data_IF_794686557894
#
_entry.id   IF_794686557894
#
_cell.length_a   1.000
_cell.length_b   1.000
_cell.length_c   1.000
_cell.angle_alpha   90.00
_cell.angle_beta   90.00
_cell.angle_gamma   90.00
#
_symmetry.space_group_name_H-M   'P 1'
#
loop_
_entity.id
_entity.type
_entity.pdbx_description
1 polymer ?
#
# COMPACT_ATOMS: atom_id res chain seq x y z
N UNK A 1 -8.14 -27.84 -20.50
CA UNK A 1 -7.44 -26.51 -21.16
C UNK A 1 -7.97 -25.59 -20.31
N UNK A 2 -8.96 -25.13 -19.90
CA UNK A 2 -9.38 -24.00 -19.39
C UNK A 2 -8.92 -24.03 -17.42
N UNK A 3 -8.68 -25.18 -17.12
CA UNK A 3 -7.84 -25.16 -15.97
C UNK A 3 -6.48 -24.64 -15.87
N UNK A 4 -5.63 -25.02 -17.02
CA UNK A 4 -4.02 -24.35 -16.87
C UNK A 4 -4.15 -22.82 -17.30
N UNK A 5 -4.81 -22.65 -18.31
CA UNK A 5 -5.07 -20.92 -18.59
C UNK A 5 -5.16 -20.21 -17.29
N UNK A 6 -5.95 -20.84 -16.22
CA UNK A 6 -6.70 -19.56 -15.19
C UNK A 6 -5.45 -20.39 -13.99
N UNK A 7 -4.84 -21.18 -13.85
CA UNK A 7 -3.46 -21.61 -12.79
C UNK A 7 -2.28 -20.53 -13.29
N UNK A 8 -2.55 -20.14 -14.79
CA UNK A 8 -1.28 -19.71 -15.44
C UNK A 8 -1.41 -18.27 -15.07
N UNK A 9 -2.93 -18.13 -15.32
CA UNK A 9 -3.10 -16.11 -14.43
C UNK A 9 -2.67 -15.76 -13.91
N UNK A 10 -3.27 -17.02 -12.64
CA UNK A 10 -3.39 -16.44 -11.03
C UNK A 10 -1.89 -16.53 -10.29
N UNK A 11 -0.77 -17.22 -11.49
CA UNK A 11 0.60 -17.08 -11.35
C UNK A 11 1.08 -15.93 -11.36
N UNK A 12 0.77 -15.97 -12.19
CA UNK A 12 1.31 -14.16 -12.84
C UNK A 12 0.83 -12.90 -12.31
N UNK A 13 -0.42 -13.23 -11.47
CA UNK A 13 -0.84 -12.54 -10.87
C UNK A 13 -0.23 -11.97 -9.66
N UNK A 14 0.14 -13.51 -8.83
CA UNK A 14 0.99 -13.44 -7.59
C UNK A 14 2.32 -12.75 -7.92
N UNK A 15 3.40 -13.02 -8.84
CA UNK A 15 4.27 -12.57 -9.40
C UNK A 15 4.23 -10.96 -9.66
N UNK A 16 3.37 -10.44 -10.23
CA UNK A 16 2.82 -8.94 -10.43
C UNK A 16 2.82 -8.57 -9.13
N UNK A 17 2.27 -9.56 -8.03
CA UNK A 17 1.77 -8.37 -6.91
C UNK A 17 3.64 -8.80 -5.93
N UNK A 18 4.33 -9.76 -6.19
CA UNK A 18 5.25 -10.21 -5.64
C UNK A 18 6.60 -8.83 -6.08
N UNK A 19 6.43 -8.29 -7.43
CA UNK A 19 7.25 -7.41 -8.01
C UNK A 19 6.38 -5.98 -7.36
N UNK A 20 5.37 -5.79 -7.32
CA UNK A 20 4.73 -4.45 -6.99
C UNK A 20 5.73 -4.16 -5.41
N UNK A 21 4.99 -5.40 -4.50
CA UNK A 21 5.46 -5.13 -3.49
C UNK A 21 7.23 -4.88 -3.26
N UNK A 22 7.61 -5.35 -4.03
CA UNK A 22 9.27 -5.58 -3.87
C UNK A 22 9.88 -4.02 -4.21
N UNK A 23 9.34 -3.07 -5.51
CA UNK A 23 9.15 -1.92 -5.87
C UNK A 23 9.19 -0.69 -4.85
N UNK A 24 7.49 -1.13 -4.27
CA UNK A 24 7.08 -0.51 -3.13
C UNK A 24 8.01 -0.66 -1.92
N UNK A 25 8.21 -1.58 -1.35
CA UNK A 25 9.36 -1.58 -0.63
C UNK A 25 10.84 -0.45 -0.60
N UNK A 26 11.07 -0.67 -1.46
CA UNK A 26 12.67 -0.06 -2.18
C UNK A 26 12.00 1.53 -2.01
N UNK A 27 10.70 1.57 -2.67
CA UNK A 27 10.69 3.21 -3.11
C UNK A 27 10.38 3.70 -1.45
N UNK A 28 9.70 2.94 -0.54
CA UNK A 28 9.38 3.35 0.96
C UNK A 28 10.57 4.28 1.97
N UNK A 29 11.99 3.77 1.35
CA UNK A 29 13.05 4.98 2.10
C UNK A 29 12.51 5.93 1.55
N UNK A 30 12.67 6.52 0.18
CA UNK A 30 13.00 7.63 -0.57
C UNK A 30 11.36 8.55 -0.67
N UNK A 31 10.42 7.78 -0.17
CA UNK A 31 9.11 8.47 0.51
C UNK A 31 9.18 9.01 1.88
N UNK A 32 9.69 7.93 2.43
CA UNK A 32 10.02 8.55 4.04
C UNK A 32 10.92 9.53 3.81
N UNK A 33 12.10 9.98 3.21
CA UNK A 33 12.96 10.25 3.21
C UNK A 33 12.71 12.06 2.65
N UNK A 34 11.99 12.03 1.47
CA UNK A 34 11.19 13.39 0.85
C UNK A 34 10.06 13.98 2.00
N UNK A 35 9.11 13.18 2.70
CA UNK A 35 8.23 13.48 3.92
C UNK A 35 8.99 14.23 4.60
N UNK A 36 10.12 13.49 5.40
CA UNK A 36 10.60 14.67 6.31
C UNK A 36 11.03 15.91 6.20
N UNK A 37 11.86 15.48 4.84
CA UNK A 37 12.65 17.24 3.81
C UNK A 37 11.06 17.85 3.88
N UNK A 38 10.39 17.28 3.79
CA UNK A 38 8.88 18.27 3.24
C UNK A 38 8.19 19.13 4.21
N UNK A 39 7.74 17.88 5.28
CA UNK A 39 7.92 18.44 6.69
C UNK A 39 8.68 19.68 7.15
N UNK A 40 9.86 19.49 7.42
CA UNK A 40 11.01 20.51 7.54
C UNK A 40 10.83 21.32 7.21
N UNK A 41 10.34 21.64 5.53
CA UNK A 41 10.37 22.65 4.57
C UNK A 41 9.20 22.83 3.71
N UNK A 42 8.16 22.95 4.08
CA UNK A 42 6.72 22.83 3.31
C UNK A 42 6.80 23.93 1.89
N UNK A 43 7.66 24.66 1.90
CA UNK A 43 7.48 25.14 0.52
C UNK A 43 8.36 24.53 -0.65
N UNK A 44 9.62 23.52 -0.32
CA UNK A 44 10.10 22.32 -1.16
C UNK A 44 9.23 21.11 -1.17
N UNK A 45 8.33 21.73 -1.98
CA UNK A 45 7.74 19.82 -2.26
C UNK A 45 7.99 18.77 -3.05
N UNK A 46 9.30 19.89 -4.03
CA UNK A 46 9.84 18.80 -5.24
C UNK A 46 10.59 17.65 -4.76
N UNK A 47 11.13 17.45 -3.80
CA UNK A 47 11.65 15.98 -3.43
C UNK A 47 10.86 14.82 -3.31
N UNK A 48 9.42 15.03 -2.59
CA UNK A 48 8.45 14.80 -2.24
C UNK A 48 7.71 14.09 -3.62
N UNK A 49 7.32 15.18 -4.47
CA UNK A 49 6.92 15.06 -5.63
C UNK A 49 7.72 14.34 -6.53
N UNK A 50 8.44 14.40 -6.92
CA UNK A 50 9.53 13.43 -7.61
C UNK A 50 9.54 12.05 -7.17
N UNK A 51 9.21 11.89 -6.56
CA UNK A 51 8.79 10.17 -6.03
C UNK A 51 7.45 9.79 -6.36
N UNK A 52 6.29 10.77 -5.47
CA UNK A 52 4.76 10.03 -5.57
C UNK A 52 4.30 10.63 -7.22
N UNK A 53 5.03 10.79 -8.03
CA UNK A 53 3.99 11.35 -9.34
C UNK A 53 4.05 10.15 -10.22
N UNK A 54 5.84 9.61 -10.21
CA UNK A 54 5.81 8.31 -10.67
C UNK A 54 4.74 6.99 -10.39
N UNK A 55 4.87 7.19 -8.87
CA UNK A 55 4.22 6.00 -8.41
C UNK A 55 2.31 6.32 -8.68
N UNK A 56 2.00 7.32 -8.66
CA UNK A 56 0.58 7.98 -9.08
C UNK A 56 0.42 7.90 -10.64
N UNK A 57 1.42 7.43 -11.29
CA UNK A 57 1.54 7.67 -12.65
C UNK A 57 1.27 5.50 -13.11
N UNK A 58 2.09 4.97 -12.32
CA UNK A 58 2.23 3.32 -12.46
C UNK A 58 0.77 2.74 -11.55
N UNK A 59 0.32 3.18 -10.58
CA UNK A 59 -0.38 2.63 -9.78
C UNK A 59 -2.33 3.35 -9.81
N UNK A 60 -1.96 4.74 -10.17
CA UNK A 60 -3.51 5.40 -10.30
C UNK A 60 -3.65 5.77 -9.47
N UNK A 61 -5.45 6.35 -8.96
CA UNK A 61 -5.88 7.00 -8.36
C UNK A 61 -6.01 6.19 -6.94
N UNK A 62 -5.54 4.85 -6.97
CA UNK A 62 -5.40 3.94 -5.04
C UNK A 62 -4.33 4.65 -4.72
N UNK A 63 -3.46 5.17 -4.62
CA UNK A 63 -2.33 6.06 -4.80
C UNK A 63 -2.56 7.55 -3.62
N UNK A 64 -3.33 8.00 -4.33
CA UNK A 64 -4.16 9.36 -4.39
C UNK A 64 -4.89 9.11 -3.05
N UNK A 65 -5.75 7.90 -2.83
CA UNK A 65 -6.39 6.97 -2.03
C UNK A 65 -5.87 6.63 -0.66
N UNK A 66 -4.60 6.15 -0.92
CA UNK A 66 -3.55 5.45 0.50
C UNK A 66 -3.44 6.54 0.82
N UNK A 67 -2.34 7.77 0.07
CA UNK A 67 -2.02 9.12 0.69
C UNK A 67 -2.95 9.83 1.53
N UNK A 68 -4.11 9.72 0.89
CA UNK A 68 -5.38 10.25 2.06
C UNK A 68 -5.66 9.83 3.51
N UNK A 69 -5.83 8.49 3.22
CA UNK A 69 -5.75 7.99 4.56
C UNK A 69 -4.58 8.17 5.00
N UNK A 70 -3.14 7.95 4.61
CA UNK A 70 -2.08 8.66 5.73
C UNK A 70 -2.75 9.80 6.24
N UNK A 71 -2.53 11.08 5.49
CA UNK A 71 -2.94 12.55 5.68
C UNK A 71 -3.73 12.62 6.54
N UNK A 72 -4.67 11.72 6.63
CA UNK A 72 -5.88 12.02 7.56
C UNK A 72 -5.99 11.27 8.94
N UNK A 73 -5.37 10.53 9.15
CA UNK A 73 -4.18 9.75 10.23
C UNK A 73 -5.43 8.79 10.19
N UNK A 74 -5.81 7.77 9.07
CA UNK A 74 -6.38 6.71 8.78
C UNK A 74 -6.05 5.89 9.21
N UNK A 75 -4.52 5.47 9.13
CA UNK A 75 -3.37 4.28 9.50
C UNK A 75 -2.43 4.24 10.90
N UNK A 76 -2.85 3.41 11.14
CA UNK A 76 -2.13 3.42 12.76
C UNK A 76 -1.28 1.64 12.48
N UNK A 77 -0.45 1.78 12.59
CA UNK A 77 0.86 0.80 12.97
C UNK A 77 1.07 -0.23 13.98
N UNK A 78 0.68 -1.03 13.90
CA UNK A 78 0.51 -1.78 15.14
C UNK A 78 1.63 -3.14 14.96
N UNK A 79 2.33 -2.63 16.01
CA UNK A 79 4.01 -3.54 16.14
C UNK A 79 3.61 -4.65 17.65
N UNK A 80 3.73 -6.11 17.48
CA UNK A 80 4.00 -6.91 18.31
C UNK A 80 5.44 -7.14 18.53
N UNK A 81 6.15 -6.87 19.72
CA UNK A 81 7.46 -6.78 19.98
C UNK A 81 7.86 -8.29 20.17
N UNK A 82 6.81 -9.52 20.60
CA UNK A 82 7.14 -10.90 21.44
C UNK A 82 7.49 -11.19 19.91
N UNK A 83 6.73 -10.89 18.93
CA UNK A 83 6.72 -11.85 17.24
C UNK A 83 7.29 -11.21 16.05
N UNK A 84 7.72 -9.71 16.86
CA UNK A 84 8.17 -8.94 15.25
C UNK A 84 7.19 -8.96 14.33
N UNK A 85 6.11 -9.02 14.56
CA UNK A 85 5.55 -8.81 13.78
C UNK A 85 4.55 -7.38 13.28
N UNK A 86 4.27 -6.67 12.20
CA UNK A 86 3.66 -5.84 11.97
C UNK A 86 2.47 -5.94 11.30
N UNK A 87 1.64 -5.10 11.96
CA UNK A 87 -0.06 -5.24 11.19
C UNK A 87 -0.41 -3.73 11.22
N UNK A 88 -1.34 -3.11 9.73
CA UNK A 88 -1.82 -2.02 9.86
C UNK A 88 -3.02 -2.00 10.31
N UNK A 89 -3.58 -1.72 10.97
CA UNK A 89 -5.12 -0.95 10.89
C UNK A 89 -5.50 0.40 10.31
N UNK A 90 -6.25 0.32 9.27
CA UNK A 90 -7.04 1.36 8.57
C UNK A 90 -8.35 1.26 9.00
N UNK A 91 -8.68 2.69 9.61
CA UNK A 91 -9.66 3.36 9.62
C UNK A 91 -10.54 4.14 8.44
N UNK A 92 -11.59 3.31 7.58
CA UNK A 92 -12.41 3.63 6.64
C UNK A 92 -12.75 5.35 6.49
N UNK A 93 -12.19 5.96 5.95
CA UNK A 93 -13.11 7.25 5.80
C UNK A 93 -14.87 7.42 5.40
N UNK A 94 -15.29 6.52 4.65
CA UNK A 94 -17.03 6.65 4.85
C UNK A 94 -17.55 5.55 5.50
N UNK A 95 -16.81 4.75 5.97
CA UNK A 95 -17.03 3.45 6.74
C UNK A 95 -16.77 3.43 8.14
N UNK A 96 -17.94 3.20 9.33
CA UNK A 96 -16.92 3.24 10.44
C UNK A 96 -16.59 2.16 10.45
N UNK A 97 -15.83 1.33 9.60
CA UNK A 97 -15.45 0.01 10.00
C UNK A 97 -13.89 -0.02 10.29
N UNK A 98 -12.67 -0.51 10.56
CA UNK A 98 -11.26 -1.13 10.95
C UNK A 98 -11.03 -1.99 10.09
N UNK A 99 -10.50 -1.53 9.27
CA UNK A 99 -9.74 -3.19 8.19
C UNK A 99 -8.17 -3.30 9.01
N UNK A 100 -8.01 -4.38 8.95
CA UNK A 100 -6.70 -4.68 9.33
C UNK A 100 -5.64 -5.46 8.00
N UNK A 101 -4.73 -4.58 7.43
CA UNK A 101 -3.95 -5.10 6.11
C UNK A 101 -2.63 -5.79 7.09
N UNK A 102 -2.14 -6.92 6.55
CA UNK A 102 -1.15 -7.78 6.38
C UNK A 102 -0.75 -7.94 5.09
N UNK A 103 0.18 -6.49 5.12
CA UNK A 103 1.58 -6.56 3.78
C UNK A 103 2.47 -7.81 3.68
N UNK A 104 2.61 -8.25 5.08
CA UNK A 104 4.06 -9.47 4.38
C UNK A 104 3.24 -10.41 3.79
N UNK A 105 1.77 -11.10 3.99
CA UNK A 105 1.29 -12.46 3.55
C UNK A 105 0.23 -11.62 2.51
N UNK A 106 0.27 -10.57 2.20
CA UNK A 106 -0.79 -10.23 0.85
C UNK A 106 -1.96 -9.80 1.43
N UNK A 107 -2.71 -9.65 2.24
CA UNK A 107 -3.97 -9.88 2.94
C UNK A 107 -4.29 -8.50 2.97
N UNK A 108 -5.64 -8.35 3.19
CA UNK A 108 -6.47 -7.27 3.64
C UNK A 108 -8.11 -7.38 4.18
N UNK A 109 -8.26 -7.29 5.12
CA UNK A 109 -10.29 -7.62 5.58
C UNK A 109 -10.86 -6.56 4.99
N UNK A 110 -10.39 -5.65 3.86
CA UNK A 110 -11.26 -5.09 3.47
C UNK A 110 -12.08 -5.64 2.45
N UNK A 111 -13.44 -5.02 2.29
CA UNK A 111 -14.60 -5.74 1.33
C UNK A 111 -14.03 -5.95 -0.11
N UNK A 112 -13.16 -4.79 -0.43
CA UNK A 112 -12.67 -4.45 -1.90
C UNK A 112 -12.04 -5.82 -2.10
N UNK A 113 -10.85 -5.94 -0.85
CA UNK A 113 -10.00 -7.19 -1.01
C UNK A 113 -10.42 -8.43 -1.29
N UNK A 114 -11.70 -8.74 -0.79
CA UNK A 114 -12.33 -10.15 0.05
C UNK A 114 -13.15 -10.03 -1.53
N UNK A 115 -13.76 -9.58 -2.08
CA UNK A 115 -14.86 -9.10 -3.30
C UNK A 115 -14.11 -9.53 -4.31
N UNK A 116 -13.02 -8.44 -5.17
CA UNK A 116 -12.57 -8.73 -6.03
C UNK A 116 -11.20 -9.52 -5.96
N UNK A 117 -10.04 -10.30 -4.99
CA UNK A 117 -9.31 -10.90 -5.11
C UNK A 117 -8.18 -10.36 -5.03
N UNK A 118 -8.05 -9.14 -5.06
CA UNK A 118 -6.71 -8.05 -5.34
C UNK A 118 -5.91 -8.09 -4.62
N UNK A 119 -4.43 -8.28 -5.06
CA UNK A 119 -3.16 -8.33 -4.16
C UNK A 119 -2.82 -6.88 -4.44
N UNK A 120 -2.32 -6.83 -3.34
CA UNK A 120 -1.77 -5.47 -2.51
C UNK A 120 -0.04 -5.51 -2.83
#
# INVERSE_FOLDING_TARGET
MDDLSRLNNETNHLLQASRIRLIMREMSSYIAKGAVEYRSNPSNSKPLLDVLEPISQCFGSIVLEALSLADNGNVCLLKDSVHDRSIYEVFGTHSQCTYTCLPMVNYCHCSFFLQEGMLI
#
